data_IF_214724191846
#
_entry.id   IF_214724191846
#
_cell.length_a   1.000
_cell.length_b   1.000
_cell.length_c   1.000
_cell.angle_alpha   90.00
_cell.angle_beta   90.00
_cell.angle_gamma   90.00
#
_symmetry.space_group_name_H-M   'P 1'
#
loop_
_entity.id
_entity.type
_entity.pdbx_description
1 polymer ?
#
# COMPACT_ATOMS: atom_id res chain seq x y z
N UNK A 1 28.20 49.27 -9.36
CA UNK A 1 27.42 48.82 -10.16
C UNK A 1 27.24 47.50 -10.61
N UNK A 2 28.32 46.32 -9.77
CA UNK A 2 28.05 45.25 -10.47
C UNK A 2 27.64 44.02 -9.35
N UNK A 3 27.12 44.70 -8.02
CA UNK A 3 26.51 43.91 -6.88
C UNK A 3 25.12 43.28 -7.34
N UNK A 4 24.43 44.04 -8.07
CA UNK A 4 23.00 43.33 -8.64
C UNK A 4 23.22 43.02 -9.31
N UNK A 5 23.58 42.78 -10.49
CA UNK A 5 23.45 41.54 -11.40
C UNK A 5 24.02 40.11 -11.04
N UNK A 6 25.18 40.33 -9.95
CA UNK A 6 25.35 39.48 -9.07
C UNK A 6 24.55 38.01 -8.59
N UNK A 7 23.74 38.93 -7.90
CA UNK A 7 22.59 38.64 -6.67
C UNK A 7 21.35 37.95 -7.62
N UNK A 8 20.93 38.79 -8.78
CA UNK A 8 19.81 38.24 -9.71
C UNK A 8 20.60 37.02 -10.57
N UNK A 9 21.17 36.94 -10.76
CA UNK A 9 22.36 35.82 -11.59
C UNK A 9 22.21 34.65 -10.61
N UNK A 10 22.30 34.75 -9.44
CA UNK A 10 22.89 33.67 -8.60
C UNK A 10 20.99 33.02 -7.93
N UNK A 11 20.65 34.12 -7.36
CA UNK A 11 19.06 33.41 -7.05
C UNK A 11 18.34 33.24 -8.49
N UNK A 12 18.38 33.31 -9.77
CA UNK A 12 18.20 32.69 -11.17
C UNK A 12 18.64 31.03 -10.87
N UNK A 13 19.63 31.34 -10.83
CA UNK A 13 20.71 29.56 -10.77
C UNK A 13 20.09 29.15 -9.40
N UNK A 14 19.71 29.26 -8.27
CA UNK A 14 19.25 28.64 -7.20
C UNK A 14 18.09 28.05 -7.59
N UNK A 15 16.97 29.09 -7.86
CA UNK A 15 15.40 28.58 -8.13
C UNK A 15 15.66 27.07 -9.33
N UNK A 16 16.54 27.68 -10.47
CA UNK A 16 16.93 26.26 -11.43
C UNK A 16 16.90 25.49 -10.76
N UNK A 17 17.95 24.98 -10.09
CA UNK A 17 18.28 23.85 -9.13
C UNK A 17 17.16 23.59 -8.47
N UNK A 18 16.43 24.19 -7.70
CA UNK A 18 15.80 23.44 -6.82
C UNK A 18 14.28 22.81 -7.47
N UNK A 19 14.21 23.83 -8.85
CA UNK A 19 12.99 23.13 -9.84
C UNK A 19 13.39 21.88 -10.23
N UNK A 20 14.46 21.56 -10.44
CA UNK A 20 15.23 20.34 -11.02
C UNK A 20 15.32 19.36 -10.11
N UNK A 21 15.28 19.45 -8.66
CA UNK A 21 15.80 19.07 -7.72
C UNK A 21 14.00 18.33 -7.29
N UNK A 22 13.36 19.28 -7.32
CA UNK A 22 11.28 18.88 -6.91
C UNK A 22 10.67 18.07 -8.14
N UNK A 23 11.41 18.07 -9.27
CA UNK A 23 11.07 16.81 -10.69
C UNK A 23 11.76 16.40 -10.26
N UNK A 24 12.99 15.80 -9.98
CA UNK A 24 13.12 14.38 -9.80
C UNK A 24 12.47 13.44 -8.21
N UNK A 25 12.15 14.33 -7.81
CA UNK A 25 11.01 13.76 -6.42
C UNK A 25 9.46 13.77 -6.86
N UNK A 26 9.56 14.30 -8.02
CA UNK A 26 8.07 13.98 -8.69
C UNK A 26 7.99 12.59 -9.33
N UNK A 27 8.99 12.57 -10.00
CA UNK A 27 9.51 11.49 -10.83
C UNK A 27 9.60 10.24 -10.32
N UNK A 28 10.19 10.50 -8.89
CA UNK A 28 10.05 9.47 -7.96
C UNK A 28 9.10 8.56 -7.04
N UNK A 29 8.60 10.19 -6.96
CA UNK A 29 7.08 9.75 -6.52
C UNK A 29 6.06 8.96 -7.74
N UNK A 30 6.16 9.32 -8.68
CA UNK A 30 5.35 8.43 -9.89
C UNK A 30 5.81 7.17 -10.12
N UNK A 31 7.36 6.75 -9.73
CA UNK A 31 7.73 5.39 -10.15
C UNK A 31 7.08 4.56 -8.72
N UNK A 32 7.17 5.44 -7.23
CA UNK A 32 6.85 4.86 -6.23
C UNK A 32 4.92 4.13 -6.26
N UNK A 33 4.26 5.36 -7.02
CA UNK A 33 2.92 5.02 -7.01
C UNK A 33 2.77 3.56 -8.29
N UNK A 34 3.55 3.81 -9.27
CA UNK A 34 3.58 2.40 -10.09
C UNK A 34 4.01 1.38 -9.96
N UNK A 35 5.14 0.93 -8.95
CA UNK A 35 5.43 0.11 -8.01
C UNK A 35 4.02 -0.64 -7.39
N UNK A 36 3.38 0.51 -6.48
CA UNK A 36 2.91 0.32 -5.94
C UNK A 36 1.33 -0.21 -6.38
N UNK A 37 0.71 -0.27 -7.45
CA UNK A 37 0.00 -0.64 -8.44
C UNK A 37 0.18 -1.99 -8.95
N UNK A 38 1.63 -2.64 -9.08
CA UNK A 38 2.17 -3.77 -9.72
C UNK A 38 1.78 -4.59 -8.55
N UNK A 39 2.36 -4.10 -7.18
CA UNK A 39 2.30 -5.24 -5.79
C UNK A 39 0.58 -5.16 -5.91
N UNK A 40 -0.06 -4.19 -5.99
CA UNK A 40 -1.53 -4.73 -5.92
C UNK A 40 -2.72 -5.78 -6.82
N UNK A 41 -1.54 -5.07 -8.15
CA UNK A 41 -2.47 -6.24 -9.49
C UNK A 41 -2.01 -7.60 -8.84
N UNK A 42 -0.25 -8.06 -8.53
CA UNK A 42 -0.02 -9.46 -8.49
C UNK A 42 -0.44 -9.84 -6.70
N UNK A 43 -1.13 -8.65 -6.03
CA UNK A 43 -1.70 -9.71 -4.71
C UNK A 43 -2.99 -9.88 -5.54
N UNK A 44 -3.86 -8.97 -6.03
CA UNK A 44 -5.22 -9.78 -6.89
C UNK A 44 -5.35 -10.95 -7.61
N UNK A 45 -3.85 -11.29 -8.34
CA UNK A 45 -3.78 -12.18 -9.01
C UNK A 45 -3.21 -13.92 -7.82
N UNK A 46 -2.93 -13.07 -7.23
CA UNK A 46 -2.15 -14.39 -6.10
C UNK A 46 -3.45 -14.80 -5.47
N UNK A 47 -4.12 -13.61 -5.11
CA UNK A 47 -5.49 -14.26 -4.05
C UNK A 47 -6.32 -15.15 -4.95
N UNK A 48 -6.86 -14.62 -6.32
CA UNK A 48 -7.34 -15.26 -7.19
C UNK A 48 -6.86 -16.57 -7.45
N UNK A 49 -5.54 -17.09 -7.21
CA UNK A 49 -5.05 -18.55 -7.34
C UNK A 49 -5.28 -19.25 -6.00
N UNK A 50 -4.86 -18.95 -5.06
CA UNK A 50 -5.13 -19.31 -3.58
C UNK A 50 -6.99 -19.70 -3.40
N UNK A 51 -7.53 -18.17 -3.86
CA UNK A 51 -9.10 -19.03 -3.70
C UNK A 51 -9.62 -20.01 -4.77
N UNK A 52 -8.84 -20.37 -5.65
CA UNK A 52 -8.99 -21.34 -6.75
C UNK A 52 -8.90 -22.60 -6.46
N UNK A 53 -7.73 -22.97 -5.65
CA UNK A 53 -6.81 -23.91 -4.81
C UNK A 53 -7.74 -24.36 -3.89
N UNK A 54 -8.31 -23.55 -2.93
CA UNK A 54 -9.73 -23.48 -1.51
C UNK A 54 -11.07 -24.20 -2.46
N UNK A 55 -11.56 -23.28 -3.60
CA UNK A 55 -12.48 -24.30 -4.18
C UNK A 55 -12.52 -25.69 -4.52
N UNK A 56 -11.25 -25.85 -5.57
CA UNK A 56 -10.97 -27.00 -5.47
C UNK A 56 -10.37 -28.04 -4.66
N UNK A 57 -10.43 -27.84 -3.75
CA UNK A 57 -9.57 -28.71 -2.43
C UNK A 57 -11.65 -28.81 -1.58
N UNK A 58 -12.42 -28.22 -1.80
CA UNK A 58 -13.03 -28.20 -1.20
C UNK A 58 -14.14 -29.32 -2.31
N UNK A 59 -14.47 -28.93 -3.42
CA UNK A 59 -14.78 -29.55 -4.40
C UNK A 59 -14.63 -31.15 -4.11
N UNK A 60 -13.49 -31.04 -4.36
CA UNK A 60 -13.01 -33.08 -4.39
C UNK A 60 -13.18 -33.46 -2.32
N UNK A 61 -12.94 -32.60 -1.54
CA UNK A 61 -13.29 -33.34 -0.19
C UNK A 61 -15.08 -33.68 -0.36
N UNK A 62 -15.74 -33.04 -1.29
CA UNK A 62 -17.31 -33.60 -1.00
C UNK A 62 -17.66 -34.46 -2.15
N UNK A 63 -16.72 -34.85 -3.17
CA UNK A 63 -16.70 -35.58 -3.94
C UNK A 63 -16.02 -37.68 -3.69
N UNK A 64 -14.86 -36.81 -2.69
CA UNK A 64 -14.05 -38.17 -2.36
C UNK A 64 -15.19 -38.82 -1.15
N UNK A 65 -15.39 -37.66 -0.35
CA UNK A 65 -15.78 -38.22 0.97
C UNK A 65 -17.37 -39.00 1.17
N UNK A 66 -17.79 -39.11 0.57
CA UNK A 66 -19.48 -40.07 0.67
C UNK A 66 -20.13 -39.54 1.00
N UNK A 67 -20.35 -38.41 1.83
CA UNK A 67 -21.10 -38.04 3.24
C UNK A 67 -20.69 -36.81 3.52
N UNK A 68 -21.01 -35.79 4.35
CA UNK A 68 -20.59 -34.46 5.04
C UNK A 68 -19.68 -34.66 5.78
N UNK A 69 -18.17 -34.52 5.87
CA UNK A 69 -17.00 -34.66 6.83
C UNK A 69 -17.78 -34.13 8.29
N UNK A 70 -17.73 -34.93 9.10
CA UNK A 70 -18.19 -34.10 10.87
C UNK A 70 -17.47 -33.44 10.67
N UNK A 71 -17.90 -31.98 10.46
CA UNK A 71 -16.75 -30.66 10.68
C UNK A 71 -16.74 -30.30 11.18
N UNK A 72 -15.97 -29.98 12.41
CA UNK A 72 -16.26 -29.33 13.42
C UNK A 72 -16.68 -27.83 13.18
N UNK A 73 -17.63 -26.97 14.63
CA UNK A 73 -17.87 -25.49 13.68
C UNK A 73 -16.53 -24.57 13.85
N UNK A 74 -15.65 -25.08 15.04
CA UNK A 74 -14.35 -23.75 14.76
C UNK A 74 -14.23 -24.27 13.22
N UNK A 75 -13.55 -25.41 12.37
CA UNK A 75 -12.96 -25.58 10.81
C UNK A 75 -14.23 -24.58 10.18
N UNK A 76 -15.37 -24.57 10.31
CA UNK A 76 -16.29 -23.84 9.26
C UNK A 76 -16.12 -22.51 10.03
N UNK A 77 -15.85 -22.21 11.20
CA UNK A 77 -15.65 -20.61 10.92
C UNK A 77 -14.35 -20.38 10.72
N UNK A 78 -13.31 -21.06 10.80
CA UNK A 78 -12.07 -20.71 10.07
C UNK A 78 -11.94 -20.48 8.82
N UNK A 79 -13.14 -21.50 7.85
CA UNK A 79 -12.66 -21.45 6.86
C UNK A 79 -13.80 -20.12 6.17
N UNK A 80 -14.78 -19.57 6.88
CA UNK A 80 -15.58 -18.17 6.52
C UNK A 80 -14.56 -17.38 6.78
N UNK A 81 -14.21 -17.19 8.05
CA UNK A 81 -12.87 -16.30 8.11
C UNK A 81 -11.87 -15.77 7.39
N UNK A 82 -11.20 -16.92 6.55
CA UNK A 82 -10.30 -16.77 5.76
C UNK A 82 -10.57 -16.50 3.86
N UNK A 83 -11.68 -17.10 3.64
CA UNK A 83 -12.43 -16.78 2.42
C UNK A 83 -12.72 -14.87 2.50
N UNK A 84 -13.44 -14.61 3.99
CA UNK A 84 -13.66 -13.04 3.90
C UNK A 84 -12.30 -12.45 3.75
N UNK A 85 -11.33 -12.81 4.61
CA UNK A 85 -10.01 -11.92 4.90
C UNK A 85 -9.25 -11.94 3.41
N UNK A 86 -9.55 -12.82 2.60
CA UNK A 86 -9.03 -13.04 0.81
C UNK A 86 -10.10 -11.89 0.43
N UNK A 87 -11.10 -12.14 -0.18
CA UNK A 87 -11.82 -11.36 -0.02
C UNK A 87 -12.02 -9.97 -0.34
N UNK A 88 -11.47 -9.15 1.58
CA UNK A 88 -11.15 -8.46 1.60
C UNK A 88 -9.89 -7.77 1.05
N UNK A 89 -8.81 -8.74 0.98
CA UNK A 89 -7.45 -8.76 0.32
C UNK A 89 -7.82 -7.81 -0.87
N UNK A 90 -9.03 -8.56 -1.52
CA UNK A 90 -8.57 -8.09 -3.23
C UNK A 90 -9.50 -6.69 -3.68
N UNK A 91 -10.58 -6.52 -2.73
CA UNK A 91 -11.45 -5.30 -2.63
C UNK A 91 -10.03 -4.34 -2.30
N UNK A 92 -9.49 -4.18 -0.97
CA UNK A 92 -8.82 -3.55 -0.51
C UNK A 92 -7.16 -3.04 -1.45
N UNK A 93 -6.66 -4.20 -2.84
CA UNK A 93 -6.09 -4.42 -3.37
C UNK A 93 -6.52 -3.22 -4.62
N UNK A 94 -7.98 -3.63 -5.01
CA UNK A 94 -8.24 -3.05 -5.96
C UNK A 94 -8.56 -1.09 -5.69
N UNK A 95 -8.69 -0.82 -4.61
CA UNK A 95 -9.16 0.21 -3.68
C UNK A 95 -7.70 0.91 -4.29
N UNK A 96 -6.83 0.22 -3.90
CA UNK A 96 -5.28 0.77 -3.42
C UNK A 96 -5.20 1.27 -4.98
N UNK A 97 -5.34 0.32 -6.34
CA UNK A 97 -5.01 0.46 -8.02
C UNK A 97 -5.84 1.97 -7.94
N UNK A 98 -6.70 2.01 -7.80
CA UNK A 98 -7.94 2.86 -8.36
C UNK A 98 -7.88 4.42 -7.94
N UNK A 99 -7.01 4.44 -6.40
CA UNK A 99 -6.72 5.77 -5.77
C UNK A 99 -5.18 6.05 -6.03
N UNK A 100 -4.80 5.84 -6.80
CA UNK A 100 -3.06 6.19 -7.20
C UNK A 100 -3.43 7.06 -8.49
N UNK A 101 -4.03 8.18 -8.07
CA UNK A 101 -3.74 9.48 -9.37
C UNK A 101 -2.87 10.37 -8.46
N UNK A 102 -1.55 10.50 -8.79
CA UNK A 102 -0.74 11.45 -8.90
C UNK A 102 -0.63 12.63 -9.78
N UNK A 103 -0.65 14.26 -9.09
CA UNK A 103 -0.90 15.16 -9.74
C UNK A 103 0.79 15.11 -10.16
N UNK A 104 0.41 15.76 -11.46
CA UNK A 104 1.93 15.70 -12.47
C UNK A 104 1.76 17.28 -13.53
N UNK A 105 2.76 18.21 -13.21
CA UNK A 105 3.22 19.32 -13.80
C UNK A 105 2.32 20.28 -13.62
N UNK A 106 2.62 21.96 -14.05
CA UNK A 106 1.36 22.93 -14.02
C UNK A 106 0.17 22.81 -14.08
N UNK A 107 -0.12 23.42 -13.02
CA UNK A 107 -1.59 23.67 -13.62
C UNK A 107 -2.08 24.31 -15.13
N UNK A 108 -3.27 23.91 -15.65
CA UNK A 108 -3.41 23.71 -17.23
C UNK A 108 -3.52 25.58 -17.34
N UNK A 109 -3.84 26.36 -16.29
CA UNK A 109 -4.19 27.50 -16.26
C UNK A 109 -2.65 28.67 -16.61
N UNK A 110 -1.90 28.54 -15.51
CA UNK A 110 -0.32 28.64 -15.11
C UNK A 110 0.49 27.91 -16.53
N UNK A 111 0.20 27.02 -17.26
CA UNK A 111 1.25 26.36 -18.52
C UNK A 111 0.19 27.43 -19.95
N UNK A 112 -0.89 28.24 -19.71
CA UNK A 112 -1.57 28.42 -20.42
C UNK A 112 -0.76 30.57 -20.54
N UNK A 113 -0.89 31.06 -19.49
CA UNK A 113 -0.46 32.50 -19.17
C UNK A 113 1.42 32.22 -19.12
N UNK A 114 1.95 31.08 -19.17
CA UNK A 114 3.22 31.17 -19.79
C UNK A 114 3.33 31.00 -21.23
N UNK A 115 2.88 30.08 -22.16
CA UNK A 115 2.84 30.00 -23.55
C UNK A 115 2.27 31.75 -23.97
N UNK A 116 1.69 32.01 -23.21
CA UNK A 116 1.19 33.91 -23.67
C UNK A 116 2.47 34.66 -23.49
N UNK A 117 3.72 33.94 -23.10
CA UNK A 117 4.92 34.59 -23.09
C UNK A 117 4.81 36.06 -22.03
N UNK A 118 3.89 36.13 -21.08
CA UNK A 118 4.03 36.97 -20.06
C UNK A 118 4.65 36.70 -19.05
N UNK A 119 5.99 35.96 -18.81
CA UNK A 119 6.79 35.74 -17.57
C UNK A 119 7.88 36.21 -18.19
N UNK A 120 8.83 36.53 -17.42
CA UNK A 120 10.43 37.14 -17.26
C UNK A 120 10.74 35.30 -16.37
N UNK A 121 12.22 34.72 -17.09
CA UNK A 121 13.02 34.13 -16.81
C UNK A 121 12.79 33.68 -15.51
N UNK A 122 13.22 35.02 -14.23
CA UNK A 122 12.73 35.03 -12.97
C UNK A 122 11.38 34.50 -11.84
N UNK A 123 10.33 35.01 -12.90
CA UNK A 123 9.21 34.71 -12.73
C UNK A 123 8.79 33.18 -12.83
N UNK A 124 9.03 32.69 -13.56
CA UNK A 124 8.57 31.27 -14.79
C UNK A 124 9.34 30.62 -14.04
N UNK A 125 10.36 30.67 -13.32
CA UNK A 125 10.75 29.34 -12.20
C UNK A 125 10.10 29.79 -11.12
N UNK A 126 10.03 30.71 -10.41
CA UNK A 126 9.33 31.39 -9.00
C UNK A 126 7.58 30.61 -9.41
N UNK A 127 6.99 30.52 -10.16
CA UNK A 127 5.91 29.69 -10.67
C UNK A 127 5.75 28.46 -10.86
N UNK A 128 7.07 27.60 -11.65
CA UNK A 128 7.11 26.43 -11.48
C UNK A 128 7.46 25.76 -10.21
N UNK A 129 8.44 26.22 -9.35
CA UNK A 129 9.14 25.93 -8.26
C UNK A 129 7.65 25.80 -6.84
N UNK A 130 6.72 26.50 -6.79
CA UNK A 130 5.35 27.00 -6.43
C UNK A 130 4.28 25.35 -6.95
N UNK A 131 4.47 25.34 -8.08
CA UNK A 131 3.38 24.55 -8.47
C UNK A 131 4.24 23.22 -8.24
N UNK A 132 5.19 22.69 -8.27
CA UNK A 132 6.16 21.79 -7.91
C UNK A 132 5.88 21.17 -6.42
N UNK A 133 6.22 22.13 -5.80
CA UNK A 133 5.82 22.35 -4.35
C UNK A 133 4.79 21.83 -3.76
N UNK A 134 3.56 22.49 -4.50
CA UNK A 134 2.22 21.77 -4.17
C UNK A 134 1.90 20.34 -4.68
N UNK A 135 2.79 20.24 -5.35
CA UNK A 135 2.45 18.77 -6.06
C UNK A 135 3.08 17.83 -5.11
N UNK A 136 4.04 17.91 -5.24
CA UNK A 136 5.19 17.01 -3.73
C UNK A 136 4.07 17.07 -2.75
N UNK A 137 3.73 17.97 -2.35
CA UNK A 137 2.84 17.53 -0.62
C UNK A 137 1.61 16.84 -1.12
N UNK A 138 1.09 17.26 -2.08
CA UNK A 138 -0.58 16.52 -2.66
C UNK A 138 -0.36 15.05 -2.85
N UNK A 139 1.09 14.70 -3.62
CA UNK A 139 1.52 13.25 -4.13
C UNK A 139 1.71 12.99 -2.99
N UNK A 140 2.65 13.04 -1.87
CA UNK A 140 3.16 12.70 -0.53
C UNK A 140 1.52 12.39 0.24
N UNK A 141 0.89 13.13 0.33
CA UNK A 141 -0.75 12.62 0.92
C UNK A 141 -1.32 11.59 0.75
N UNK A 142 -1.20 11.34 -0.82
CA UNK A 142 -2.22 10.42 -1.76
C UNK A 142 -0.75 8.95 -0.94
N UNK A 143 0.33 9.37 -1.56
CA UNK A 143 1.01 8.54 -1.39
C UNK A 143 0.92 7.95 0.35
N UNK A 144 0.98 8.71 1.25
CA UNK A 144 0.80 8.05 2.45
C UNK A 144 -0.61 6.93 2.92
N UNK A 145 -1.80 7.92 2.31
CA UNK A 145 -2.82 7.41 2.21
C UNK A 145 -3.11 5.65 1.57
N UNK A 146 -2.51 5.85 0.40
CA UNK A 146 -2.11 4.68 -0.35
C UNK A 146 -1.56 3.26 0.14
N UNK A 147 0.13 3.74 0.86
CA UNK A 147 0.66 3.22 1.74
C UNK A 147 -0.21 2.63 2.96
N UNK A 148 -1.05 3.48 3.97
CA UNK A 148 -1.84 3.25 4.67
C UNK A 148 -2.78 1.90 4.44
N UNK A 149 -3.75 1.92 3.48
CA UNK A 149 -4.66 1.38 2.65
C UNK A 149 -3.82 0.09 2.04
N UNK A 150 -2.71 -0.20 1.54
CA UNK A 150 -2.19 -1.17 1.09
C UNK A 150 -1.85 -2.20 2.03
N UNK A 151 -1.74 -1.52 3.63
CA UNK A 151 -1.12 -2.34 4.65
C UNK A 151 -2.12 -2.61 4.89
N UNK A 152 -3.30 -1.90 5.14
CA UNK A 152 -4.41 -2.91 5.77
C UNK A 152 -4.74 -4.50 4.46
N UNK A 153 -4.67 -4.33 3.40
CA UNK A 153 -4.53 -5.32 2.26
C UNK A 153 -4.24 -5.95 2.85
N UNK A 154 -2.57 -6.22 3.24
CA UNK A 154 -1.05 -7.23 3.42
C UNK A 154 -1.81 -7.85 4.66
N UNK A 155 -2.44 -6.86 5.90
CA UNK A 155 -2.83 -7.78 6.99
C UNK A 155 -4.46 -8.65 6.81
N UNK A 156 -5.13 -7.86 5.90
CA UNK A 156 -6.38 -9.02 5.38
C UNK A 156 -5.91 -10.29 4.36
N UNK A 157 -4.79 -10.37 3.64
CA UNK A 157 -4.67 -11.28 3.11
C UNK A 157 -3.88 -12.17 3.83
N UNK A 158 -2.91 -11.74 4.67
CA UNK A 158 -2.50 -12.57 6.21
C UNK A 158 -3.46 -12.98 7.00
N UNK A 159 -4.37 -12.62 7.58
CA UNK A 159 -5.67 -13.04 7.89
C UNK A 159 -6.48 -14.12 7.37
N UNK A 160 -6.50 -14.01 5.63
CA UNK A 160 -7.22 -14.87 4.95
C UNK A 160 -6.04 -16.53 4.65
N UNK A 161 -5.33 -16.33 4.49
CA UNK A 161 -4.48 -17.48 4.53
C UNK A 161 -4.23 -18.19 5.93
N UNK A 162 -3.82 -17.75 6.62
CA UNK A 162 -3.83 -17.74 8.58
C UNK A 162 -4.75 -19.44 8.66
N UNK A 163 -6.54 -18.07 8.57
CA UNK A 163 -7.55 -18.86 8.97
C UNK A 163 -7.76 -20.22 8.04
N UNK A 164 -7.68 -20.19 6.80
CA UNK A 164 -7.44 -21.30 6.07
C UNK A 164 -6.55 -22.43 6.53
N UNK A 165 -5.54 -22.12 6.86
CA UNK A 165 -4.17 -22.91 7.31
C UNK A 165 -4.64 -23.51 8.79
N UNK A 166 -5.47 -22.70 9.67
CA UNK A 166 -6.22 -23.27 10.77
C UNK A 166 -7.61 -23.86 10.58
N UNK A 167 -8.10 -23.88 9.30
CA UNK A 167 -9.11 -24.40 8.80
C UNK A 167 -8.84 -26.19 8.60
N UNK A 168 -7.67 -26.12 7.34
CA UNK A 168 -6.95 -26.97 7.04
C UNK A 168 -6.83 -28.26 8.43
N UNK A 169 -5.50 -27.37 9.17
CA UNK A 169 -5.22 -28.17 10.57
C UNK A 169 -6.35 -28.80 11.24
N UNK A 170 -7.34 -27.67 11.72
CA UNK A 170 -8.76 -28.22 12.49
C UNK A 170 -8.85 -29.42 11.62
N UNK A 171 -9.25 -29.56 10.17
CA UNK A 171 -10.09 -30.55 9.61
C UNK A 171 -8.93 -31.48 9.43
N UNK A 172 -7.52 -31.69 8.98
CA UNK A 172 -6.78 -33.11 9.57
C UNK A 172 -6.66 -33.57 10.99
N UNK A 173 -6.18 -32.88 11.71
CA UNK A 173 -6.65 -33.58 13.45
C UNK A 173 -7.53 -33.63 13.46
N UNK A 174 -8.87 -33.62 13.30
CA UNK A 174 -10.21 -34.07 13.61
C UNK A 174 -10.68 -33.78 15.54
N UNK A 175 -10.23 -32.13 16.03
CA UNK A 175 -9.76 -32.71 17.16
C UNK A 175 -10.83 -32.69 17.62
N UNK A 176 -11.53 -33.24 18.55
CA UNK A 176 -12.63 -33.27 19.01
C UNK A 176 -13.20 -32.09 20.60
N UNK A 177 -14.42 -32.06 21.17
CA UNK A 177 -15.02 -31.15 21.73
C UNK A 177 -14.16 -29.98 21.61
N UNK A 178 -13.87 -29.14 22.93
CA UNK A 178 -12.87 -27.47 23.43
C UNK A 178 -11.68 -27.79 22.97
N UNK A 179 -10.92 -28.40 22.23
CA UNK A 179 -9.65 -28.53 21.52
C UNK A 179 -9.83 -27.83 20.25
N UNK A 180 -10.09 -28.27 19.19
CA UNK A 180 -10.86 -27.14 18.07
C UNK A 180 -10.58 -25.65 18.88
N UNK A 181 -11.51 -24.98 19.18
CA UNK A 181 -11.61 -23.96 19.92
C UNK A 181 -10.32 -23.50 20.17
N UNK A 182 -9.65 -23.87 21.27
CA UNK A 182 -8.20 -23.96 21.54
C UNK A 182 -7.06 -23.62 20.55
N UNK A 183 -7.41 -24.19 19.49
CA UNK A 183 -6.37 -24.04 18.22
C UNK A 183 -6.88 -22.86 17.84
N UNK A 184 -8.32 -22.52 17.43
CA UNK A 184 -8.73 -21.15 16.82
C UNK A 184 -8.49 -20.27 17.02
N UNK A 185 -8.66 -20.29 19.05
CA UNK A 185 -8.51 -18.97 19.92
C UNK A 185 -6.59 -18.65 19.66
N UNK A 186 -5.71 -19.74 20.00
CA UNK A 186 -4.55 -19.74 19.54
C UNK A 186 -4.47 -19.13 18.75
N UNK A 187 -4.76 -19.36 17.56
CA UNK A 187 -4.07 -18.54 15.96
C UNK A 187 -4.88 -17.60 16.28
N UNK A 188 -6.32 -17.18 16.21
CA UNK A 188 -6.63 -15.55 16.36
C UNK A 188 -6.00 -14.88 16.90
N UNK A 189 -5.53 -15.25 18.31
CA UNK A 189 -4.54 -14.16 19.48
C UNK A 189 -3.03 -14.22 18.76
N UNK A 190 -2.84 -14.78 17.93
CA UNK A 190 -1.59 -14.92 17.40
C UNK A 190 -1.64 -14.07 15.84
N UNK A 191 -2.25 -13.81 15.23
CA UNK A 191 -2.61 -13.38 14.11
C UNK A 191 -3.07 -12.02 14.70
N UNK A 192 -3.55 -11.88 15.57
CA UNK A 192 -3.88 -10.59 16.53
C UNK A 192 -2.76 -9.66 16.74
N UNK A 193 -1.80 -10.27 17.47
CA UNK A 193 -0.41 -9.83 18.17
C UNK A 193 0.25 -9.04 16.66
N UNK A 194 0.46 -10.35 15.62
CA UNK A 194 0.78 -9.86 14.26
C UNK A 194 0.42 -9.02 13.26
N UNK A 195 -0.84 -8.45 13.37
CA UNK A 195 -1.82 -7.81 12.56
C UNK A 195 -1.92 -6.53 13.74
N UNK A 196 -1.35 -6.40 14.52
CA UNK A 196 -1.62 -5.36 15.59
C UNK A 196 -0.36 -4.62 15.16
N UNK A 197 1.21 -5.33 15.39
CA UNK A 197 2.24 -4.47 15.02
C UNK A 197 2.18 -4.63 13.67
N UNK A 198 1.95 -4.83 12.55
CA UNK A 198 2.31 -4.57 11.55
C UNK A 198 0.96 -3.55 10.74
N UNK A 199 -0.22 -3.00 11.89
CA UNK A 199 -0.58 -1.77 11.54
C UNK A 199 -0.13 -0.47 12.42
N UNK A 200 0.44 -1.13 13.62
CA UNK A 200 0.88 0.53 14.16
C UNK A 200 2.51 0.82 13.96
N UNK A 201 2.59 0.44 13.22
CA UNK A 201 3.98 1.25 11.94
C UNK A 201 5.25 1.22 12.68
N UNK A 202 5.61 0.34 14.42
CA UNK A 202 6.64 0.49 15.03
C UNK A 202 8.26 0.02 14.26
N UNK A 203 8.11 -0.53 13.03
CA UNK A 203 8.96 -0.86 12.37
C UNK A 203 9.81 0.21 11.37
N UNK A 204 8.62 1.62 11.58
CA UNK A 204 9.33 2.25 11.30
C UNK A 204 10.11 3.73 11.58
N UNK A 205 10.94 3.13 12.42
CA UNK A 205 11.71 4.17 13.70
C UNK A 205 13.12 3.91 12.69
N UNK A 206 13.59 4.85 11.66
CA UNK A 206 15.03 5.59 11.01
C UNK A 206 14.90 6.17 12.61
N UNK A 207 15.87 5.57 13.60
CA UNK A 207 16.45 6.37 14.53
C UNK A 207 17.68 7.22 13.32
N UNK A 208 17.60 7.75 13.42
CA UNK A 208 18.51 9.64 13.38
C UNK A 208 19.66 9.67 14.06
N UNK A 209 20.70 8.31 13.96
CA UNK A 209 22.25 8.53 14.27
C UNK A 209 22.25 9.81 14.07
N UNK A 210 22.43 10.47 15.79
CA UNK A 210 22.67 11.62 16.16
C UNK A 210 24.18 12.11 16.31
N UNK A 211 25.04 10.61 15.88
CA UNK A 211 26.19 11.04 15.71
C UNK A 211 27.47 11.69 14.96
N UNK A 212 26.73 13.10 14.68
CA UNK A 212 27.55 13.97 13.89
C UNK A 212 27.83 15.37 14.44
N UNK A 213 27.65 15.25 16.04
CA UNK A 213 27.92 17.10 16.48
C UNK A 213 28.95 16.64 17.86
N UNK A 214 30.15 15.72 17.90
CA UNK A 214 30.95 16.26 18.63
C UNK A 214 32.68 16.05 18.10
#
# INVERSE_FOLDING_TARGET
MSESDDEDSSGGRSRADAVNRLERVIDTQIDTVDDLDQKAAYVTRFVGVVLGLVLTAVSLAFRLGGGAPTTSVPAILAVAAGVVGLVAAIAGAIVTYLSSKVVVGLHPRAAKTIADGEYGYGEYNALLLRSYADAVERNRQVLAANARRFRSTLVALLAGITYLSIAVLLFVLAPTGVWGWGVLLAGTLALAIVAWYLLTGRYLRLEVDDSSNE
#
